data_IF_195832435180
#
_entry.id   IF_195832435180
#
_cell.length_a   1.000
_cell.length_b   1.000
_cell.length_c   1.000
_cell.angle_alpha   90.00
_cell.angle_beta   90.00
_cell.angle_gamma   90.00
#
_symmetry.space_group_name_H-M   'P 1'
#
loop_
_entity.id
_entity.type
_entity.pdbx_description
1 polymer ?
#
# COMPACT_ATOMS: atom_id res chain seq x y z
N UNK A 1 9.52 11.49 7.57
CA UNK A 1 8.10 10.98 7.06
C UNK A 1 7.34 10.35 7.69
N UNK A 2 5.96 10.00 7.37
CA UNK A 2 5.41 8.94 7.89
C UNK A 2 4.33 8.42 6.60
N UNK A 3 4.37 6.84 6.65
CA UNK A 3 3.52 5.97 5.50
C UNK A 3 2.70 5.61 6.40
N UNK A 4 1.61 6.19 5.80
CA UNK A 4 -0.08 5.30 6.94
C UNK A 4 -0.65 5.03 5.49
N UNK A 5 -1.03 3.81 5.85
CA UNK A 5 -1.73 2.68 5.23
C UNK A 5 -3.12 2.25 5.68
N UNK A 6 -3.94 2.32 4.65
CA UNK A 6 -4.85 1.90 4.06
C UNK A 6 -5.41 0.01 4.58
N UNK A 7 -5.86 -0.46 5.42
CA UNK A 7 -6.49 -1.83 5.14
C UNK A 7 -7.57 -2.09 4.92
N UNK A 8 -8.05 -2.71 3.98
CA UNK A 8 -9.38 -3.97 3.72
C UNK A 8 -9.91 -2.19 2.72
N UNK A 9 -9.46 -1.57 2.04
CA UNK A 9 -9.84 -0.88 0.83
C UNK A 9 -10.41 -1.31 -0.37
N UNK A 10 -10.48 -2.64 -0.79
CA UNK A 10 -11.27 -3.38 -1.60
C UNK A 10 -12.33 -4.75 -1.05
N UNK A 11 -13.15 -4.52 -1.79
CA UNK A 11 -14.33 -5.68 -0.81
C UNK A 11 -13.93 -7.21 -1.13
N UNK A 12 -13.18 -7.12 -2.14
CA UNK A 12 -13.05 -8.55 -2.88
C UNK A 12 -11.74 -9.37 -1.99
N UNK A 13 -10.85 -8.42 -1.29
CA UNK A 13 -9.65 -8.72 -0.89
C UNK A 13 -9.98 -9.10 0.62
N UNK A 14 -11.27 -8.26 0.94
CA UNK A 14 -12.08 -8.35 2.37
C UNK A 14 -12.34 -9.38 3.01
N UNK A 15 -12.85 -9.82 2.07
CA UNK A 15 -13.71 -11.55 1.48
C UNK A 15 -12.40 -12.41 1.56
N UNK A 16 -11.33 -12.23 0.40
CA UNK A 16 -10.39 -13.41 0.91
C UNK A 16 -9.89 -13.73 1.96
N UNK A 17 -9.61 -12.39 2.58
CA UNK A 17 -8.98 -13.07 4.48
C UNK A 17 -10.09 -12.90 5.24
N UNK A 18 -11.46 -13.42 4.95
CA UNK A 18 -12.51 -13.35 5.74
C UNK A 18 -13.09 -12.55 6.93
N UNK A 19 -12.49 -11.53 6.25
CA UNK A 19 -13.12 -10.26 6.98
C UNK A 19 -13.78 -9.25 6.86
N UNK A 20 -14.79 -8.63 7.33
CA UNK A 20 -15.98 -7.68 6.47
C UNK A 20 -15.72 -6.82 6.42
N UNK A 21 -16.61 -6.08 5.54
CA UNK A 21 -16.28 -4.68 5.03
C UNK A 21 -16.08 -4.03 5.64
N UNK A 22 -15.31 -2.39 5.95
CA UNK A 22 -15.19 -1.65 6.77
C UNK A 22 -16.48 -0.65 6.70
N UNK A 23 -16.87 -0.32 7.37
CA UNK A 23 -17.79 1.01 7.50
C UNK A 23 -16.74 2.73 7.59
N UNK A 24 -15.75 2.15 8.18
CA UNK A 24 -14.79 3.60 8.06
C UNK A 24 -13.25 3.18 7.80
N UNK A 25 -11.97 3.95 6.66
CA UNK A 25 -11.16 3.54 6.49
C UNK A 25 -9.91 2.92 7.53
N UNK A 26 -9.61 1.79 7.60
CA UNK A 26 -9.05 1.12 8.76
C UNK A 26 -7.45 1.79 8.25
N UNK A 27 -6.82 1.81 9.63
CA UNK A 27 -5.22 2.70 9.36
C UNK A 27 -4.51 1.62 10.28
N UNK A 28 -3.31 2.05 9.82
CA UNK A 28 -1.61 1.39 10.31
C UNK A 28 -0.78 2.40 9.78
N UNK A 29 0.79 2.30 10.43
CA UNK A 29 1.18 3.28 9.92
C UNK A 29 2.65 2.60 9.97
N UNK A 30 3.62 2.47 9.01
CA UNK A 30 5.09 2.26 8.54
C UNK A 30 5.60 2.98 9.34
N UNK A 31 7.11 3.42 9.80
CA UNK A 31 7.71 4.14 10.18
C UNK A 31 8.77 4.25 9.07
N UNK A 32 9.42 5.66 8.92
CA UNK A 32 9.99 5.53 7.45
C UNK A 32 11.18 4.68 7.45
N UNK A 33 11.63 3.96 8.75
CA UNK A 33 12.92 2.87 8.26
C UNK A 33 12.34 1.89 7.42
N UNK A 34 11.07 1.79 7.52
CA UNK A 34 10.41 0.58 6.69
C UNK A 34 10.64 0.65 4.67
N UNK A 35 10.75 2.03 4.67
CA UNK A 35 10.73 2.20 3.28
C UNK A 35 12.06 1.70 2.73
N UNK A 36 11.79 0.56 1.69
CA UNK A 36 13.07 -0.56 0.86
C UNK A 36 14.17 0.95 0.01
N UNK A 37 15.40 0.74 0.24
CA UNK A 37 15.78 1.78 -0.21
C UNK A 37 16.00 1.43 -2.12
N UNK A 38 15.60 2.42 -2.84
CA UNK A 38 15.92 2.04 -4.55
C UNK A 38 17.02 1.13 -4.37
N UNK A 39 17.05 0.13 -5.35
CA UNK A 39 17.56 -0.30 -6.43
C UNK A 39 18.54 -1.47 -5.24
N UNK A 40 17.62 -1.92 -4.23
CA UNK A 40 18.25 -2.92 -3.31
C UNK A 40 16.94 -3.74 -3.22
N UNK A 41 17.41 -5.33 -3.35
CA UNK A 41 16.57 -6.42 -3.08
C UNK A 41 15.93 -6.85 -1.32
N UNK A 42 14.59 -6.95 -1.81
CA UNK A 42 14.40 -7.33 -0.74
C UNK A 42 14.43 -8.66 0.20
N UNK A 43 15.24 -8.83 1.08
CA UNK A 43 15.62 -10.39 1.88
C UNK A 43 14.24 -10.45 3.01
N UNK A 44 14.15 -11.62 2.69
CA UNK A 44 12.74 -12.36 3.73
C UNK A 44 13.43 -12.30 5.14
N UNK A 45 12.78 -11.37 5.93
CA UNK A 45 13.54 -11.57 7.16
C UNK A 45 13.28 -13.20 7.94
N UNK A 46 14.64 -13.22 9.15
CA UNK A 46 14.21 -14.33 9.51
C UNK A 46 13.01 -14.79 10.57
N UNK A 47 12.77 -13.51 11.38
CA UNK A 47 11.42 -14.26 12.21
C UNK A 47 10.17 -14.18 11.90
N UNK A 48 9.67 -14.43 10.62
CA UNK A 48 9.11 -15.04 10.21
C UNK A 48 8.50 -15.94 8.52
N UNK A 49 7.75 -16.71 8.30
CA UNK A 49 8.15 -17.83 7.78
C UNK A 49 6.59 -17.61 6.79
N UNK A 50 6.38 -16.28 6.24
CA UNK A 50 5.12 -15.98 5.61
C UNK A 50 5.15 -14.80 5.31
N UNK A 51 5.66 -14.24 4.64
CA UNK A 51 6.08 -12.66 4.06
C UNK A 51 4.67 -12.53 2.51
N UNK A 52 3.93 -11.75 2.80
CA UNK A 52 3.10 -11.49 1.91
C UNK A 52 3.39 -10.43 0.75
N UNK A 53 2.97 -10.42 -0.30
CA UNK A 53 3.18 -8.94 -1.30
C UNK A 53 1.62 -8.49 -1.57
N UNK A 54 1.64 -7.13 -1.31
CA UNK A 54 0.04 -6.48 -1.46
C UNK A 54 0.78 -5.37 -2.32
N UNK A 55 0.53 -5.22 -2.97
CA UNK A 55 0.61 -4.24 -4.34
C UNK A 55 -0.56 -3.28 -4.16
N UNK A 56 -0.03 -2.03 -3.91
CA UNK A 56 -1.21 -0.63 -3.33
C UNK A 56 -0.68 0.45 -4.28
N UNK A 57 -1.67 1.45 -4.58
CA UNK A 57 -1.64 2.57 -5.44
C UNK A 57 -1.09 3.43 -3.88
N UNK A 58 0.21 4.35 -4.39
CA UNK A 58 0.68 5.13 -3.23
C UNK A 58 0.63 6.80 -3.43
N UNK A 59 -0.11 7.43 -2.34
CA UNK A 59 -0.05 9.08 -2.76
C UNK A 59 0.67 9.55 -2.21
N UNK A 60 1.76 10.85 -2.85
CA UNK A 60 2.62 11.20 -2.30
C UNK A 60 2.13 12.86 -1.81
N UNK A 61 2.21 13.43 -0.29
CA UNK A 61 1.36 14.43 0.03
C UNK A 61 2.42 15.76 -0.86
N UNK A 62 1.98 16.39 -0.74
CA UNK A 62 2.62 17.51 -1.62
C UNK A 62 2.53 18.96 -0.80
N UNK A 63 1.55 18.65 0.09
CA UNK A 63 1.24 20.09 1.18
C UNK A 63 1.08 19.66 2.63
N UNK A 64 0.99 20.67 3.73
CA UNK A 64 1.02 20.46 4.69
C UNK A 64 -0.90 20.98 5.14
N UNK A 65 -1.48 19.55 5.89
CA UNK A 65 -2.75 20.13 6.24
C UNK A 65 -3.63 19.28 7.19
N UNK A 66 -4.02 19.95 7.86
CA UNK A 66 -5.12 18.75 8.99
C UNK A 66 -6.20 19.43 8.71
N UNK A 67 -7.36 18.57 9.30
CA UNK A 67 -8.66 18.68 8.82
C UNK A 67 -9.15 18.60 7.49
N UNK A 68 -8.50 18.61 6.70
CA UNK A 68 -9.16 18.58 5.51
C UNK A 68 -10.15 18.00 4.86
N UNK A 69 -10.81 18.79 4.11
CA UNK A 69 -12.48 18.52 3.47
C UNK A 69 -11.80 17.73 2.34
N UNK A 70 -13.18 16.90 1.98
CA UNK A 70 -12.80 15.77 0.98
C UNK A 70 -12.90 16.08 -0.43
N UNK A 71 -13.59 17.63 -0.78
CA UNK A 71 -13.53 18.17 -1.83
C UNK A 71 -12.36 19.26 -2.00
N UNK A 72 -11.19 19.06 -1.13
CA UNK A 72 -10.02 20.30 -1.24
C UNK A 72 -8.97 18.86 -1.33
N UNK A 73 -9.30 17.96 -1.06
CA UNK A 73 -7.79 16.66 -0.90
C UNK A 73 -7.49 16.49 -2.20
N UNK A 74 -7.88 16.66 -2.74
CA UNK A 74 -7.13 16.70 -4.26
C UNK A 74 -5.81 17.62 -4.34
N UNK A 75 -6.13 18.70 -3.97
CA UNK A 75 -4.85 19.79 -3.77
C UNK A 75 -3.72 19.35 -3.12
N UNK A 76 -4.06 18.26 -2.00
CA UNK A 76 -2.88 17.75 -0.94
C UNK A 76 -1.91 16.54 -1.70
N UNK A 77 -2.11 16.13 -2.67
CA UNK A 77 -1.05 15.36 -3.99
C UNK A 77 -0.53 16.03 -4.64
N UNK A 78 -0.16 15.54 -5.54
CA UNK A 78 0.56 15.91 -6.85
C UNK A 78 1.28 14.74 -7.74
N UNK A 79 1.72 13.22 -6.96
CA UNK A 79 2.28 12.41 -7.30
C UNK A 79 1.57 11.43 -6.72
N UNK A 80 1.44 10.66 -7.16
CA UNK A 80 1.25 8.73 -7.28
C UNK A 80 2.38 7.44 -7.93
N UNK A 81 2.52 6.52 -7.29
CA UNK A 81 3.14 5.41 -7.87
C UNK A 81 2.48 4.29 -7.47
N UNK A 82 3.35 2.81 -7.23
CA UNK A 82 2.96 2.04 -6.59
C UNK A 82 4.29 1.60 -5.61
N UNK A 83 3.67 0.87 -4.65
CA UNK A 83 4.08 0.39 -3.66
C UNK A 83 3.87 -0.79 -3.17
N UNK A 84 4.55 -1.87 -2.75
CA UNK A 84 3.64 -3.18 -2.19
C UNK A 84 4.28 -2.76 -0.53
N UNK A 85 2.98 -3.38 -0.21
CA UNK A 85 3.23 -3.40 1.31
C UNK A 85 3.35 -5.05 2.07
N UNK A 86 4.73 -5.04 2.35
CA UNK A 86 5.36 -6.61 2.96
C UNK A 86 4.68 -6.68 4.20
N UNK A 87 3.70 -7.96 4.36
CA UNK A 87 3.36 -8.25 5.59
C UNK A 87 3.90 -9.87 5.80
N UNK A 88 4.34 -9.90 7.10
CA UNK A 88 4.50 -10.74 8.09
C UNK A 88 3.33 -11.56 8.55
N UNK A 89 2.36 -12.40 7.40
CA UNK A 89 1.29 -12.78 7.21
C UNK A 89 0.89 -13.30 8.70
N UNK A 90 1.64 -14.72 9.39
CA UNK A 90 2.18 -15.51 10.32
C UNK A 90 1.86 -14.09 11.67
N UNK A 91 2.69 -13.47 11.54
CA UNK A 91 2.49 -12.58 12.59
C UNK A 91 1.34 -11.55 12.70
N UNK A 92 0.98 -10.81 11.64
CA UNK A 92 -0.71 -10.56 11.58
C UNK A 92 -1.43 -11.04 12.22
N UNK A 93 -1.94 -12.32 11.61
CA UNK A 93 -2.76 -13.54 12.23
C UNK A 93 -2.83 -13.67 13.68
N UNK A 94 -1.28 -13.73 14.05
CA UNK A 94 -1.47 -13.80 15.64
C UNK A 94 -1.71 -12.58 16.46
N UNK A 95 -0.92 -11.34 15.67
CA UNK A 95 -0.68 -10.08 16.60
C UNK A 95 -3.30 -9.78 16.19
N UNK A 96 -3.75 -10.09 15.19
CA UNK A 96 -4.83 -9.77 15.17
C UNK A 96 -5.65 -10.71 16.41
N UNK A 97 -5.89 -12.04 16.40
CA UNK A 97 -6.40 -13.13 17.05
C UNK A 97 -5.89 -12.34 18.80
N UNK A 98 -4.92 -11.57 19.09
CA UNK A 98 -5.14 -11.25 20.31
C UNK A 98 -5.00 -9.73 20.62
N UNK A 99 -6.00 -9.19 19.64
CA UNK A 99 -6.25 -7.38 19.91
C UNK A 99 -4.88 -6.76 20.01
N UNK A 100 -3.56 -7.31 19.04
CA UNK A 100 -2.87 -6.43 19.68
C UNK A 100 -1.98 -5.75 18.43
N UNK A 101 -1.48 -4.44 18.30
CA UNK A 101 -1.29 -3.62 16.99
C UNK A 101 -0.19 -4.17 16.03
N UNK A 102 -0.28 -3.76 14.91
CA UNK A 102 0.57 -4.78 13.49
C UNK A 102 1.59 -4.10 13.31
N UNK A 103 2.21 -3.41 14.18
CA UNK A 103 3.12 -2.37 13.77
C UNK A 103 4.65 -3.97 13.61
N UNK A 104 4.64 -4.50 14.80
CA UNK A 104 5.52 -6.43 13.73
C UNK A 104 5.45 -6.26 12.74
N UNK A 105 4.04 -6.83 12.67
CA UNK A 105 3.93 -7.32 10.80
C UNK A 105 3.69 -6.52 9.76
N UNK A 106 3.75 -5.76 10.11
CA UNK A 106 3.67 -4.56 9.15
C UNK A 106 5.28 -3.38 9.11
N UNK A 107 5.41 -3.43 9.63
CA UNK A 107 6.61 -2.12 9.74
C UNK A 107 7.65 -2.21 10.11
N UNK A 108 8.19 -3.41 10.07
CA UNK A 108 9.63 -3.79 9.88
C UNK A 108 10.26 -3.17 8.62
N UNK A 109 11.26 -3.32 9.03
CA UNK A 109 12.86 -2.27 8.00
C UNK A 109 12.22 -3.21 6.67
N UNK A 110 12.45 -2.51 5.48
CA UNK A 110 12.32 -2.95 4.20
C UNK A 110 10.67 -3.17 3.77
N UNK A 111 9.93 -2.66 4.63
CA UNK A 111 8.74 -4.00 4.46
C UNK A 111 7.62 -2.60 3.46
N UNK A 112 7.71 -1.55 3.01
CA UNK A 112 7.71 -0.54 2.04
C UNK A 112 8.33 -0.38 0.68
N UNK A 113 8.50 -1.47 -0.29
CA UNK A 113 9.08 -0.91 -1.21
C UNK A 113 8.24 -0.07 -2.46
N UNK A 114 9.00 0.79 -2.90
CA UNK A 114 8.30 2.10 -3.82
C UNK A 114 8.76 1.97 -5.24
N UNK A 115 7.82 2.08 -6.25
CA UNK A 115 8.80 2.12 -7.40
C UNK A 115 9.14 3.83 -7.74
N UNK A 116 8.91 4.81 -8.73
CA UNK A 116 9.19 6.00 -9.25
C UNK A 116 7.24 6.46 -8.93
N UNK A 117 7.58 8.10 -8.45
CA UNK A 117 6.62 8.62 -8.66
C UNK A 117 6.00 9.61 -9.83
N UNK A 118 5.07 9.57 -10.31
CA UNK A 118 4.84 10.43 -11.39
C UNK A 118 4.05 10.79 -11.12
N UNK A 119 3.64 12.03 -12.10
CA UNK A 119 2.42 13.50 -11.90
C UNK A 119 0.90 12.61 -12.13
N UNK A 120 0.01 12.89 -10.96
CA UNK A 120 -1.25 12.60 -10.76
C UNK A 120 -2.28 12.76 -12.36
N UNK A 121 -1.53 13.74 -12.62
CA UNK A 121 -2.07 14.67 -14.04
C UNK A 121 -2.41 13.72 -15.47
N UNK A 122 -0.94 12.55 -15.06
CA UNK A 122 -1.06 11.78 -16.49
C UNK A 122 -2.16 10.71 -16.24
N UNK A 123 -3.12 10.49 -15.38
CA UNK A 123 -3.73 9.25 -14.84
C UNK A 123 -5.52 9.45 -14.49
N UNK A 124 -6.23 9.00 -15.21
CA UNK A 124 -7.76 9.00 -14.73
C UNK A 124 -7.59 8.59 -12.87
N UNK A 125 -7.36 8.89 -12.17
CA UNK A 125 -7.61 8.38 -11.07
C UNK A 125 -8.60 7.75 -10.16
N UNK A 126 -10.09 8.00 -11.41
CA UNK A 126 -11.05 7.55 -10.87
C UNK A 126 -11.19 5.84 -11.65
N UNK A 127 -10.32 5.91 -12.66
CA UNK A 127 -10.03 4.40 -13.23
C UNK A 127 -8.75 3.72 -14.03
N UNK A 128 -7.99 3.78 -12.69
CA UNK A 128 -6.65 3.42 -12.65
C UNK A 128 -6.60 2.49 -13.06
N UNK A 129 -5.85 1.66 -13.79
CA UNK A 129 -4.94 0.12 -13.48
C UNK A 129 -3.72 0.37 -13.01
N UNK A 130 -3.94 -1.45 -11.95
CA UNK A 130 -2.64 -1.55 -11.91
C UNK A 130 -2.24 -3.37 -11.74
N UNK A 131 -1.04 -3.94 -11.70
CA UNK A 131 -0.84 -5.04 -11.52
C UNK A 131 0.07 -5.47 -10.97
N UNK A 132 0.67 -6.57 -10.81
CA UNK A 132 1.55 -7.39 -10.21
C UNK A 132 1.47 -8.95 -11.08
N UNK A 133 2.80 -8.99 -11.18
CA UNK A 133 3.17 -9.89 -11.95
C UNK A 133 4.63 -10.44 -10.82
N UNK A 134 4.36 -12.25 -10.45
CA UNK A 134 5.53 -12.44 -9.88
C UNK A 134 5.72 -13.85 -11.03
N UNK A 135 7.24 -13.12 -10.78
CA UNK A 135 7.75 -14.40 -11.73
C UNK A 135 6.90 -14.56 -13.64
N UNK A 136 6.64 -13.05 -14.05
CA UNK A 136 5.98 -12.44 -15.30
C UNK A 136 4.55 -13.48 -15.39
N UNK A 137 4.18 -13.87 -14.13
CA UNK A 137 2.57 -14.87 -14.30
C UNK A 137 1.93 -13.82 -13.06
N UNK A 138 0.97 -12.59 -13.87
CA UNK A 138 -0.27 -11.92 -13.28
C UNK A 138 -0.69 -12.62 -11.68
N UNK A 139 -0.20 -11.87 -10.79
CA UNK A 139 -0.51 -12.49 -9.59
C UNK A 139 -2.13 -11.65 -8.43
N UNK A 140 -1.68 -9.90 -9.22
CA UNK A 140 -2.40 -9.03 -8.41
C UNK A 140 -2.89 -8.11 -9.48
N UNK A 141 -4.66 -7.76 -9.78
CA UNK A 141 -5.28 -6.90 -10.53
C UNK A 141 -6.03 -6.21 -10.08
N UNK A 142 -5.83 -4.70 -10.17
CA UNK A 142 -6.47 -3.79 -9.24
C UNK A 142 -7.15 -2.79 -10.27
N UNK A 143 -8.27 -1.96 -9.91
CA UNK A 143 -8.73 -0.65 -10.70
C UNK A 143 -9.33 0.01 -9.44
N UNK A 144 -8.51 1.02 -9.37
CA UNK A 144 -8.94 2.15 -8.56
C UNK A 144 -11.00 2.45 -8.20
N UNK A 145 -11.02 2.03 -8.91
CA UNK A 145 -12.83 2.32 -9.18
C UNK A 145 -13.30 1.43 -8.41
N UNK A 146 -12.67 0.69 -7.99
CA UNK A 146 -13.02 -0.21 -7.06
C UNK A 146 -12.95 -0.55 -5.53
N UNK A 147 -12.30 0.81 -4.71
CA UNK A 147 -11.82 1.41 -3.78
C UNK A 147 -12.85 1.45 -3.42
N UNK A 148 -13.29 1.22 -1.63
CA UNK A 148 -14.55 1.58 -1.27
C UNK A 148 -13.96 3.06 -0.30
N UNK A 149 -13.23 3.12 -0.45
CA UNK A 149 -12.96 4.80 0.01
C UNK A 149 -11.44 4.90 -0.79
N UNK A 150 -12.24 6.32 -1.74
CA UNK A 150 -11.45 6.81 -3.08
C UNK A 150 -10.05 7.70 -2.05
N UNK A 151 -8.91 8.19 -3.08
CA UNK A 151 -8.42 8.56 -2.35
C UNK A 151 -8.37 10.25 -1.28
N UNK A 152 -9.37 10.92 -1.62
CA UNK A 152 -9.87 12.33 -1.67
C UNK A 152 -10.64 11.48 -0.19
N UNK A 153 -11.23 10.68 -0.07
CA UNK A 153 -11.69 10.43 1.54
C UNK A 153 -11.24 9.90 2.27
N UNK A 154 -10.02 9.21 1.92
CA UNK A 154 -9.00 8.82 2.97
C UNK A 154 -8.09 9.87 3.58
N UNK A 155 -7.88 10.80 2.46
CA UNK A 155 -6.84 12.15 2.89
C UNK A 155 -7.98 12.77 3.93
N UNK A 156 -9.12 13.30 3.42
CA UNK A 156 -10.20 13.76 4.32
C UNK A 156 -10.07 13.36 5.54
N UNK A 157 -10.33 11.43 5.64
CA UNK A 157 -10.16 11.05 6.98
C UNK A 157 -8.97 10.82 8.07
N UNK A 158 -7.63 10.31 7.15
CA UNK A 158 -6.85 10.57 7.97
C UNK A 158 -5.91 11.90 8.85
N UNK A 159 -6.30 12.82 7.97
CA UNK A 159 -6.26 13.86 8.21
C UNK A 159 -7.00 14.69 9.76
N UNK A 160 -8.07 13.79 10.01
CA UNK A 160 -9.00 14.17 11.18
C UNK A 160 -7.80 13.62 12.90
N UNK A 161 -7.12 12.64 12.00
CA UNK A 161 -6.14 12.31 13.17
C UNK A 161 -4.66 12.78 12.91
N UNK A 162 -3.87 12.70 12.19
CA UNK A 162 -2.92 13.34 11.82
C UNK A 162 -2.56 14.48 10.96
N UNK A 163 -2.00 15.64 11.33
CA UNK A 163 -1.30 16.74 10.73
C UNK A 163 -0.58 15.62 9.30
N UNK A 164 -0.96 16.00 7.75
CA UNK A 164 0.11 15.31 6.78
C UNK A 164 1.08 16.31 6.87
N UNK A 165 2.13 16.04 6.39
CA UNK A 165 3.69 16.56 5.73
C UNK A 165 3.92 16.87 4.49
N UNK A 166 4.28 17.42 3.73
CA UNK A 166 5.12 17.10 2.03
C UNK A 166 5.99 16.22 2.47
N UNK A 167 5.69 14.90 1.29
CA UNK A 167 7.10 13.75 1.59
C UNK A 167 6.46 12.62 2.41
N UNK A 168 4.97 13.18 3.38
CA UNK A 168 4.26 11.84 3.54
C UNK A 168 3.71 10.72 2.44
N UNK A 169 3.45 9.83 2.82
CA UNK A 169 2.57 8.95 1.63
C UNK A 169 1.49 7.80 2.60
N UNK A 170 0.55 7.77 1.26
CA UNK A 170 -0.86 7.09 1.88
C UNK A 170 -0.71 5.59 1.01
N UNK A 171 -0.78 4.84 1.68
CA UNK A 171 -0.87 3.65 0.63
C UNK A 171 -2.17 3.37 0.50
N UNK A 172 -3.23 2.93 -0.35
CA UNK A 172 -4.28 3.31 -0.28
C UNK A 172 -5.28 1.65 -0.21
N UNK A 173 -4.50 0.55 0.28
CA UNK A 173 -5.02 -0.35 0.10
C UNK A 173 -5.00 -1.06 -1.35
N UNK A 174 -4.81 -2.55 -0.90
CA UNK A 174 -4.33 -3.50 -2.29
C UNK A 174 -6.16 -4.21 -2.01
N UNK A 175 -5.58 -5.16 -3.63
CA UNK A 175 -6.87 -5.84 -4.36
C UNK A 175 -6.38 -7.03 -3.61
N UNK A 176 -7.45 -8.24 -4.01
CA UNK A 176 -7.39 -9.84 -4.08
C UNK A 176 -6.14 -10.11 -4.87
N UNK A 177 -5.79 -11.15 -4.30
CA UNK A 177 -4.45 -12.26 -5.07
C UNK A 177 -3.28 -11.53 -4.79
N UNK A 178 -3.34 -11.40 -2.93
CA UNK A 178 -2.10 -11.19 -2.02
C UNK A 178 -1.62 -13.01 -1.93
N UNK A 179 -0.21 -13.00 -1.46
CA UNK A 179 0.35 -13.99 -1.73
C UNK A 179 1.82 -13.99 -0.96
N UNK A 180 2.20 -15.11 -0.57
CA UNK A 180 3.69 -15.09 -0.72
C UNK A 180 4.68 -15.25 -1.26
N UNK A 181 5.59 -14.28 -0.83
CA UNK A 181 6.72 -14.01 -1.85
C UNK A 181 7.67 -15.46 -1.24
N UNK A 182 8.49 -15.67 -2.07
CA UNK A 182 10.02 -16.94 -2.03
C UNK A 182 11.16 -16.28 -2.78
N UNK A 183 12.30 -16.86 -2.14
CA UNK A 183 14.11 -16.71 -2.30
C UNK A 183 13.94 -16.68 -4.11
N UNK A 184 14.62 -15.44 -4.56
CA UNK A 184 14.75 -15.63 -5.94
C UNK A 184 13.25 -15.18 -6.51
N UNK A 185 12.13 -14.74 -6.16
CA UNK A 185 11.18 -14.36 -6.99
C UNK A 185 11.40 -12.97 -7.37
N UNK A 186 10.79 -12.92 -8.84
CA UNK A 186 10.94 -11.27 -9.62
C UNK A 186 9.29 -10.71 -9.54
N UNK A 187 9.01 -9.64 -8.30
CA UNK A 187 8.16 -8.91 -8.62
C UNK A 187 7.89 -7.59 -9.45
N UNK A 188 7.00 -7.66 -10.77
CA UNK A 188 7.33 -6.57 -11.58
C UNK A 188 5.66 -5.95 -11.70
N UNK A 189 5.43 -4.45 -10.96
CA UNK A 189 4.59 -3.74 -10.77
C UNK A 189 4.53 -3.21 -12.21
N UNK A 190 2.83 -2.55 -12.47
CA UNK A 190 2.79 -2.08 -13.58
C UNK A 190 1.66 -1.29 -13.55
N UNK A 191 1.86 0.37 -14.16
CA UNK A 191 0.52 1.05 -14.06
C UNK A 191 0.60 1.29 -14.85
N UNK A 192 -1.17 1.26 -14.87
CA UNK A 192 -1.70 1.70 -16.67
C UNK A 192 -0.97 0.37 -17.79
N UNK A 193 -0.69 -0.81 -17.69
CA UNK A 193 0.09 -1.44 -18.33
C UNK A 193 1.36 -1.31 -18.70
N UNK A 194 2.22 0.43 -17.85
CA UNK A 194 3.79 0.96 -17.74
C UNK A 194 4.36 0.35 -16.69
N UNK A 195 5.44 -0.98 -17.14
CA UNK A 195 6.21 -1.34 -16.02
C UNK A 195 6.90 -0.12 -14.85
N UNK A 196 6.73 -0.01 -13.75
CA UNK A 196 7.15 1.15 -13.30
C UNK A 196 7.85 0.36 -11.95
N UNK A 197 7.87 -0.74 -11.63
CA UNK A 197 9.05 -1.26 -10.42
C UNK A 197 9.32 -2.60 -10.99
N UNK A 198 10.88 -3.08 -10.42
CA UNK A 198 11.39 -4.06 -10.73
C UNK A 198 12.06 -4.69 -9.71
N UNK A 199 11.44 -5.97 -8.57
CA UNK A 199 11.93 -6.10 -7.24
C UNK A 199 12.38 -7.48 -7.29
N UNK A 200 13.63 -7.77 -7.19
CA UNK A 200 13.82 -9.38 -6.38
C UNK A 200 13.72 -9.60 -4.88
N UNK A 201 13.52 -10.64 -4.64
CA UNK A 201 13.05 -11.66 -3.48
C UNK A 201 14.46 -12.08 -3.40
N UNK A 202 15.15 -11.63 -2.14
CA UNK A 202 16.34 -12.64 -1.46
C UNK A 202 15.99 -13.61 -0.20
#
# INVERSE_FOLDING_TARGET
>A
MKIICIGRNYAEHARELGNEVPEKPVIFIKPDSAVLKKGLDFYIPEFSTDIHYELEVVLKISKVGKYIQAERAGDYFNEIGLGIDFTARDLQSELKAKGLPWELAKGFDGSAALSNFYPKGNFDLKNLNFSLNRNKTEVQSGNTSMMLFSPEEIIAFVSKYFTLKKGDLIFTGTPKGVGKVEENDILEAFLDGQRVMDLRIQ
#
